data_IF_106786189763
#
_entry.id   IF_106786189763
#
_cell.length_a   1.000
_cell.length_b   1.000
_cell.length_c   1.000
_cell.angle_alpha   90.00
_cell.angle_beta   90.00
_cell.angle_gamma   90.00
#
_symmetry.space_group_name_H-M   'P 1'
#
loop_
_entity.id
_entity.type
_entity.pdbx_description
1 polymer ?
#
# COMPACT_ATOMS: atom_id res chain seq x y z
N UNK A 1 48.80 -14.62 -4.97
CA UNK A 1 49.01 -13.40 -5.57
C UNK A 1 48.23 -13.14 -7.08
N UNK A 2 47.11 -13.04 -7.40
CA UNK A 2 46.95 -12.54 -8.58
C UNK A 2 46.01 -11.64 -8.43
N UNK A 3 46.26 -10.24 -8.95
CA UNK A 3 45.55 -8.76 -9.37
C UNK A 3 44.73 -9.16 -10.22
N UNK A 4 43.50 -8.85 -10.29
CA UNK A 4 42.61 -8.55 -10.94
C UNK A 4 42.41 -7.22 -12.07
N UNK A 5 42.77 -6.74 -12.39
CA UNK A 5 42.71 -5.03 -13.16
C UNK A 5 41.31 -5.08 -13.94
N UNK A 6 40.26 -3.81 -13.43
CA UNK A 6 38.59 -3.82 -13.87
C UNK A 6 39.42 -2.09 -14.30
N UNK A 7 39.50 -2.42 -15.53
CA UNK A 7 39.61 -1.05 -16.67
C UNK A 7 38.27 -0.12 -16.45
N UNK A 8 38.16 1.05 -16.17
CA UNK A 8 37.24 1.77 -16.88
C UNK A 8 36.89 2.51 -18.02
N UNK A 9 36.12 2.25 -18.91
CA UNK A 9 35.92 3.19 -19.63
C UNK A 9 34.74 3.95 -20.12
N UNK A 10 35.19 5.70 -20.04
CA UNK A 10 34.45 6.26 -19.74
C UNK A 10 34.01 6.34 -21.00
N UNK A 11 32.87 6.80 -21.82
CA UNK A 11 32.47 7.23 -22.76
C UNK A 11 32.07 8.55 -22.95
N UNK A 12 32.77 9.62 -23.70
CA UNK A 12 32.66 10.63 -23.96
C UNK A 12 31.59 11.34 -25.24
N UNK A 13 30.31 11.93 -24.74
CA UNK A 13 29.22 12.24 -25.57
C UNK A 13 29.53 13.78 -26.26
N UNK A 14 29.89 13.75 -27.52
CA UNK A 14 29.96 15.09 -27.73
C UNK A 14 28.51 15.56 -28.48
N UNK A 15 28.77 16.96 -28.11
CA UNK A 15 27.44 17.76 -28.49
C UNK A 15 28.09 18.35 -29.65
N UNK A 16 27.37 17.96 -31.06
CA UNK A 16 27.17 18.82 -32.10
C UNK A 16 26.25 19.92 -32.05
N UNK A 17 26.65 21.76 -31.96
CA UNK A 17 25.69 22.77 -32.33
C UNK A 17 25.80 23.11 -33.47
N UNK A 18 24.41 22.79 -33.92
CA UNK A 18 24.52 23.28 -35.61
C UNK A 18 23.07 24.47 -35.43
N UNK A 19 24.22 25.48 -36.34
CA UNK A 19 23.77 26.45 -36.37
C UNK A 19 22.79 27.13 -37.79
N UNK A 20 22.00 27.15 -37.64
CA UNK A 20 21.38 27.58 -39.33
C UNK A 20 20.55 29.24 -39.56
N UNK A 21 21.18 29.67 -40.31
CA UNK A 21 21.21 31.06 -41.14
C UNK A 21 19.24 31.45 -41.18
N UNK A 22 19.24 32.89 -41.01
CA UNK A 22 18.16 33.42 -41.28
C UNK A 22 18.06 33.90 -42.62
N UNK A 23 16.71 33.68 -43.27
CA UNK A 23 16.11 34.34 -44.07
C UNK A 23 14.62 35.14 -43.91
N UNK A 24 14.61 36.07 -45.37
CA UNK A 24 13.52 37.49 -44.45
C UNK A 24 12.40 36.96 -45.27
N UNK A 25 11.57 38.10 -44.94
CA UNK A 25 10.34 38.65 -45.67
C UNK A 25 9.42 38.02 -46.84
N UNK A 26 8.16 38.05 -46.75
CA UNK A 26 7.63 38.41 -47.44
C UNK A 26 5.66 38.62 -46.64
N UNK A 27 5.17 40.31 -46.88
CA UNK A 27 4.58 40.57 -46.07
C UNK A 27 2.66 40.06 -47.21
N UNK A 28 1.99 40.08 -46.34
CA UNK A 28 0.81 39.63 -46.74
C UNK A 28 -0.09 39.58 -45.79
N UNK A 29 -1.26 40.53 -45.64
CA UNK A 29 -2.08 40.66 -44.60
C UNK A 29 -3.49 40.06 -44.29
N UNK A 30 -3.59 40.30 -43.19
CA UNK A 30 -4.68 39.15 -42.42
C UNK A 30 -6.26 39.27 -42.97
N UNK A 31 -6.88 37.64 -43.24
CA UNK A 31 -7.91 38.24 -43.40
C UNK A 31 -8.85 37.90 -41.63
N UNK A 32 -9.04 39.13 -41.28
CA UNK A 32 -10.07 39.14 -40.73
C UNK A 32 -11.24 38.39 -40.29
N UNK A 33 -11.13 37.28 -38.91
CA UNK A 33 -12.41 36.54 -39.08
C UNK A 33 -11.62 36.03 -37.39
N UNK A 34 -12.69 37.01 -36.31
CA UNK A 34 -12.52 36.15 -35.15
C UNK A 34 -13.95 35.30 -35.19
N UNK A 35 -12.53 33.73 -34.92
CA UNK A 35 -13.50 32.94 -34.24
C UNK A 35 -12.72 32.23 -33.26
N UNK A 36 -12.94 33.19 -31.82
CA UNK A 36 -12.28 33.10 -30.55
C UNK A 36 -12.74 32.10 -29.92
N UNK A 37 -12.43 30.43 -30.05
CA UNK A 37 -12.85 29.60 -29.35
C UNK A 37 -12.44 30.30 -27.89
N UNK A 38 -13.16 29.88 -26.45
CA UNK A 38 -12.95 30.47 -25.49
C UNK A 38 -12.20 29.29 -24.76
N UNK A 39 -11.36 29.67 -24.16
CA UNK A 39 -10.01 28.59 -23.62
C UNK A 39 -11.58 27.85 -22.81
N UNK A 40 -10.86 25.96 -23.10
CA UNK A 40 -12.48 25.12 -22.46
C UNK A 40 -12.11 25.44 -20.36
N UNK A 41 -13.07 25.79 -19.93
CA UNK A 41 -12.87 26.22 -18.69
C UNK A 41 -12.26 24.83 -17.98
N UNK A 42 -11.09 25.21 -17.29
CA UNK A 42 -10.81 24.04 -16.59
C UNK A 42 -11.67 23.57 -15.64
N UNK A 43 -12.51 22.48 -15.92
CA UNK A 43 -13.23 21.75 -14.67
C UNK A 43 -12.53 21.74 -13.59
N UNK A 44 -12.65 22.55 -12.67
CA UNK A 44 -12.24 22.51 -11.07
C UNK A 44 -13.16 21.06 -10.76
N UNK A 45 -12.82 20.27 -10.35
CA UNK A 45 -13.44 19.41 -9.73
C UNK A 45 -13.21 19.77 -8.40
N UNK A 46 -13.75 20.52 -7.58
CA UNK A 46 -13.87 20.84 -6.19
C UNK A 46 -14.68 19.51 -6.03
N UNK A 47 -13.64 18.75 -5.18
CA UNK A 47 -13.93 17.89 -4.36
C UNK A 47 -15.07 18.88 -3.42
N UNK A 48 -15.80 18.23 -3.92
CA UNK A 48 -16.98 18.48 -2.10
C UNK A 48 -16.52 17.89 -0.94
N UNK A 49 -16.24 18.43 -0.20
CA UNK A 49 -15.77 18.09 0.88
C UNK A 49 -16.74 17.40 1.41
N UNK A 50 -16.99 16.34 1.66
CA UNK A 50 -18.77 15.53 2.31
C UNK A 50 -17.98 16.52 3.55
N UNK A 51 -18.88 17.20 4.14
CA UNK A 51 -19.03 17.39 5.37
C UNK A 51 -19.14 16.01 6.40
N UNK A 52 -17.89 15.58 6.32
CA UNK A 52 -18.32 14.73 8.04
C UNK A 52 -18.24 15.51 8.91
N UNK A 53 -19.67 15.35 9.51
CA UNK A 53 -19.76 15.82 11.03
C UNK A 53 -19.47 14.95 11.98
N UNK A 54 -17.91 15.24 11.90
CA UNK A 54 -17.12 14.76 13.09
C UNK A 54 -18.10 15.40 14.36
N UNK A 55 -18.83 14.09 15.23
CA UNK A 55 -19.35 14.83 15.98
C UNK A 55 -18.34 15.65 17.03
N UNK A 56 -18.67 16.74 17.58
CA UNK A 56 -17.99 17.81 18.44
C UNK A 56 -17.38 17.60 19.32
N UNK A 57 -17.68 16.03 20.02
CA UNK A 57 -17.68 15.84 21.04
C UNK A 57 -16.83 14.95 21.56
N UNK A 58 -16.21 14.16 20.08
CA UNK A 58 -15.40 12.66 20.48
C UNK A 58 -13.97 12.66 21.19
N UNK A 59 -14.31 12.38 22.14
CA UNK A 59 -12.52 12.42 22.77
C UNK A 59 -11.62 11.82 22.15
N UNK A 60 -10.27 12.28 22.39
CA UNK A 60 -9.11 11.82 21.62
C UNK A 60 -9.25 10.31 22.00
N UNK A 61 -8.64 9.18 21.33
CA UNK A 61 -8.02 7.94 21.25
C UNK A 61 -6.70 7.92 21.19
N UNK A 62 -6.02 7.76 22.67
CA UNK A 62 -4.87 7.53 22.57
C UNK A 62 -4.45 6.10 23.40
N UNK A 63 -3.64 5.15 22.95
CA UNK A 63 -3.63 4.13 23.45
C UNK A 63 -2.23 3.97 23.36
N UNK A 64 -1.20 3.35 24.54
CA UNK A 64 -0.33 2.83 24.90
C UNK A 64 -0.34 1.48 24.23
N UNK A 65 1.05 1.00 24.35
CA UNK A 65 1.65 -0.79 24.03
C UNK A 65 0.74 -1.40 25.48
N UNK A 66 1.12 -0.74 26.49
CA UNK A 66 0.33 -1.37 27.58
C UNK A 66 -0.97 -1.74 28.14
N UNK A 67 -1.69 -0.17 27.15
CA UNK A 67 -3.07 -0.58 27.34
C UNK A 67 -3.77 -2.17 26.44
N UNK A 68 -3.30 -2.57 25.27
CA UNK A 68 -3.43 -3.01 24.47
C UNK A 68 -3.99 -4.53 25.01
N UNK A 69 -5.53 -5.33 24.83
CA UNK A 69 -5.89 -5.84 25.31
C UNK A 69 -6.22 -6.99 23.64
N UNK A 70 -4.87 -8.09 24.11
CA UNK A 70 -4.68 -9.38 23.05
C UNK A 70 -5.48 -10.41 23.57
N UNK A 71 -6.50 -10.78 22.46
CA UNK A 71 -7.34 -11.62 21.99
C UNK A 71 -6.64 -13.08 20.95
N UNK A 72 -6.86 -14.33 20.96
CA UNK A 72 -6.79 -14.80 19.81
C UNK A 72 -7.55 -14.39 18.54
N UNK A 73 -6.68 -14.31 16.95
CA UNK A 73 -7.25 -13.86 15.78
C UNK A 73 -7.94 -15.31 15.74
N UNK A 74 -8.85 -15.58 15.95
CA UNK A 74 -9.55 -17.05 15.53
C UNK A 74 -9.83 -17.17 14.19
N UNK A 75 -9.96 -15.98 13.16
CA UNK A 75 -10.18 -15.63 12.20
C UNK A 75 -8.96 -16.40 11.16
N UNK A 76 -7.65 -16.26 11.92
CA UNK A 76 -6.24 -16.49 11.15
C UNK A 76 -5.50 -18.15 11.82
N UNK A 77 -4.39 -18.49 11.23
CA UNK A 77 -3.97 -19.96 12.01
C UNK A 77 -3.59 -19.79 13.35
N UNK A 78 -4.34 -20.45 14.30
CA UNK A 78 -4.03 -20.35 15.62
C UNK A 78 -2.20 -19.99 15.95
N UNK A 79 -2.44 -19.22 17.13
CA UNK A 79 -1.17 -18.70 17.44
C UNK A 79 -1.09 -17.35 17.15
N UNK A 80 -1.74 -16.64 15.90
CA UNK A 80 -1.87 -14.84 16.26
C UNK A 80 -2.87 -14.39 17.15
N UNK A 81 -2.48 -12.94 17.43
CA UNK A 81 -3.06 -12.50 18.42
C UNK A 81 -3.61 -11.11 17.37
N UNK A 82 -4.89 -10.59 17.94
CA UNK A 82 -5.33 -9.22 17.66
C UNK A 82 -5.84 -8.48 18.46
N UNK A 83 -5.81 -7.52 18.21
CA UNK A 83 -6.00 -6.09 19.17
C UNK A 83 -7.08 -5.19 18.62
N UNK A 84 -7.94 -4.76 18.91
CA UNK A 84 -9.08 -3.64 17.83
C UNK A 84 -8.51 -2.24 18.58
N UNK A 85 -8.30 -1.29 17.61
CA UNK A 85 -7.97 -0.43 18.28
C UNK A 85 -9.10 0.85 18.42
N UNK A 86 -9.58 0.95 16.44
CA UNK A 86 -10.54 1.62 16.31
C UNK A 86 -11.40 0.90 15.50
N UNK A 87 -12.58 1.42 15.84
CA UNK A 87 -14.00 1.04 14.30
C UNK A 87 -14.66 -0.01 14.59
N UNK A 88 -15.50 -0.64 13.64
CA UNK A 88 -16.38 -1.76 13.43
C UNK A 88 -15.94 -2.75 12.28
N UNK A 89 -15.41 -3.79 12.77
CA UNK A 89 -15.04 -4.29 10.80
C UNK A 89 -15.56 -4.99 10.42
N UNK A 90 -17.07 -4.99 10.64
CA UNK A 90 -18.54 -5.20 9.83
C UNK A 90 -18.79 -4.12 9.26
N UNK A 91 -18.81 -3.03 9.65
CA UNK A 91 -19.44 -1.78 8.73
C UNK A 91 -18.43 -1.02 8.16
N UNK A 92 -18.63 -0.12 7.04
CA UNK A 92 -18.13 0.29 6.10
C UNK A 92 -17.44 1.73 6.69
N UNK A 93 -16.81 1.76 8.09
CA UNK A 93 -16.20 2.41 8.47
C UNK A 93 -14.83 2.83 8.65
N UNK A 94 -13.97 3.71 9.02
CA UNK A 94 -12.57 3.58 9.54
C UNK A 94 -12.12 2.56 10.34
N UNK A 95 -11.09 1.56 10.25
CA UNK A 95 -10.99 0.78 11.49
C UNK A 95 -9.32 0.99 11.52
N UNK A 96 -9.29 0.69 12.87
CA UNK A 96 -7.60 0.47 13.14
C UNK A 96 -7.13 -0.55 14.05
N UNK A 97 -6.38 -1.35 14.04
CA UNK A 97 -6.10 -3.05 14.31
C UNK A 97 -4.72 -3.27 14.52
N UNK A 98 -4.49 -3.98 15.42
CA UNK A 98 -3.24 -4.36 15.42
C UNK A 98 -2.91 -6.11 15.55
N UNK A 99 -1.92 -6.92 14.89
CA UNK A 99 -2.16 -8.40 14.74
C UNK A 99 -0.28 -8.75 15.25
N UNK A 100 -0.44 -9.81 15.92
CA UNK A 100 0.94 -10.04 16.33
C UNK A 100 0.87 -11.59 16.41
N UNK A 101 2.07 -11.94 15.59
CA UNK A 101 2.39 -12.97 14.86
C UNK A 101 4.04 -13.62 15.37
N UNK A 102 3.27 -15.38 16.25
CA UNK A 102 4.59 -15.44 16.38
C UNK A 102 5.63 -15.99 15.34
N UNK A 103 6.85 -16.34 16.04
CA UNK A 103 7.89 -16.80 15.28
C UNK A 103 7.58 -18.37 14.23
N UNK A 104 8.28 -18.26 13.38
CA UNK A 104 7.96 -19.17 12.15
C UNK A 104 6.25 -19.37 11.84
N UNK A 105 5.86 -18.40 11.84
CA UNK A 105 3.99 -18.29 11.62
C UNK A 105 3.90 -18.20 10.24
N UNK A 106 2.83 -18.87 9.63
CA UNK A 106 2.52 -18.81 8.18
C UNK A 106 0.77 -18.44 8.28
N UNK A 107 0.64 -17.49 7.30
CA UNK A 107 -1.07 -16.91 6.74
C UNK A 107 -0.64 -17.62 5.33
N UNK A 108 -1.58 -18.98 5.37
CA UNK A 108 -1.68 -19.20 3.62
C UNK A 108 -2.60 -17.96 2.94
N UNK A 109 -2.46 -18.15 1.82
CA UNK A 109 -2.87 -17.01 0.59
C UNK A 109 -4.21 -16.95 0.85
N UNK A 110 -4.41 -15.99 1.31
CA UNK A 110 -6.17 -14.88 1.48
C UNK A 110 -5.88 -13.77 0.90
N UNK A 111 -7.30 -13.65 0.82
CA UNK A 111 -7.93 -11.81 0.04
C UNK A 111 -9.12 -10.94 0.92
N UNK A 112 -9.08 -9.87 0.79
CA UNK A 112 -9.94 -8.99 1.74
C UNK A 112 -10.61 -8.58 0.78
N UNK A 113 -11.83 -8.00 1.11
CA UNK A 113 -12.86 -7.43 -0.11
C UNK A 113 -12.51 -5.48 0.31
N UNK A 114 -11.90 -5.13 1.08
CA UNK A 114 -11.32 -3.64 1.56
C UNK A 114 -9.88 -3.61 0.96
N UNK A 115 -9.36 -2.67 0.71
CA UNK A 115 -7.86 -1.98 1.20
C UNK A 115 -7.58 -2.25 1.78
N UNK A 116 -6.43 -2.49 2.26
CA UNK A 116 -5.74 -2.37 3.19
C UNK A 116 -4.10 -2.10 3.78
N UNK A 117 -3.86 -1.62 4.73
CA UNK A 117 -2.53 -0.82 4.95
C UNK A 117 -2.38 -1.01 6.03
N UNK A 118 -0.64 -2.22 5.73
CA UNK A 118 0.01 -2.98 6.53
C UNK A 118 0.97 -1.97 6.83
N UNK A 119 1.68 -1.94 8.37
CA UNK A 119 2.85 -1.27 8.54
C UNK A 119 3.31 -2.32 9.95
N UNK A 120 4.45 -2.47 9.70
CA UNK A 120 5.57 -3.33 10.55
C UNK A 120 5.61 -2.73 11.83
N UNK A 121 5.32 -2.90 12.96
CA UNK A 121 5.67 -1.83 14.15
C UNK A 121 6.94 -2.16 14.95
N UNK A 122 6.95 -3.94 14.73
CA UNK A 122 8.48 -4.71 15.24
C UNK A 122 8.48 -6.06 14.53
N UNK A 123 9.66 -6.58 14.56
CA UNK A 123 10.30 -7.40 13.91
C UNK A 123 10.10 -7.20 12.30
N UNK A 124 10.12 -8.78 11.92
CA UNK A 124 9.92 -8.63 9.98
C UNK A 124 8.68 -9.58 9.63
N UNK A 125 8.03 -9.55 8.86
CA UNK A 125 6.87 -9.94 7.79
C UNK A 125 7.88 -10.25 6.59
N UNK A 126 7.59 -11.45 5.79
CA UNK A 126 8.34 -11.81 4.35
C UNK A 126 6.43 -11.53 3.64
N UNK A 127 6.14 -10.93 3.07
CA UNK A 127 5.17 -10.81 2.45
C UNK A 127 5.18 -11.34 0.92
N UNK A 128 4.34 -12.01 0.45
CA UNK A 128 4.26 -12.21 -1.04
C UNK A 128 2.98 -12.42 -1.65
N UNK A 129 2.82 -12.52 -2.75
CA UNK A 129 1.22 -12.04 -3.47
C UNK A 129 1.29 -13.66 -4.63
N UNK A 130 -0.35 -14.01 -4.67
CA UNK A 130 -0.24 -15.22 -5.53
C UNK A 130 -1.50 -15.92 -4.47
N UNK A 131 -1.56 -16.81 -5.03
CA UNK A 131 -3.02 -18.18 -4.89
C UNK A 131 -2.22 -19.29 -3.68
N UNK A 132 -0.55 -19.65 -3.72
CA UNK A 132 -0.16 -20.44 -2.66
C UNK A 132 1.29 -19.67 -1.95
N UNK A 133 1.00 -20.39 -1.03
CA UNK A 133 2.53 -19.51 -0.02
C UNK A 133 3.45 -19.96 -0.89
N UNK A 134 4.57 -19.47 -0.92
CA UNK A 134 5.81 -19.36 -1.86
C UNK A 134 6.88 -18.55 -1.14
N UNK A 135 7.92 -19.28 0.34
CA UNK A 135 8.64 -18.60 0.34
C UNK A 135 10.09 -17.57 -0.37
N UNK A 136 9.86 -17.95 -1.20
CA UNK A 136 10.75 -17.68 -2.11
C UNK A 136 10.44 -16.57 -3.11
N UNK A 137 8.89 -16.05 -3.35
CA UNK A 137 8.52 -15.19 -3.85
C UNK A 137 7.96 -14.17 -2.87
N UNK A 138 8.51 -13.98 -1.75
CA UNK A 138 8.28 -12.89 -0.98
C UNK A 138 9.32 -11.78 -0.81
N UNK A 139 8.74 -10.83 -0.27
CA UNK A 139 9.62 -9.22 -0.15
C UNK A 139 10.01 -9.74 1.45
N UNK A 140 11.21 -9.08 2.08
CA UNK A 140 11.24 -8.86 3.54
C UNK A 140 10.57 -7.36 4.18
N UNK A 141 10.08 -7.25 5.09
CA UNK A 141 9.06 -6.10 5.19
C UNK A 141 10.09 -5.81 6.66
N UNK A 142 10.98 -5.27 7.25
CA UNK A 142 11.16 -4.61 8.31
C UNK A 142 10.53 -3.65 9.01
N UNK A 143 10.96 -3.59 10.61
CA UNK A 143 9.87 -2.39 11.15
C UNK A 143 9.88 -1.47 10.41
N UNK A 144 9.05 -0.81 9.96
CA UNK A 144 9.13 0.93 9.93
C UNK A 144 8.34 0.81 7.68
N UNK A 145 8.52 -0.66 7.72
CA UNK A 145 8.04 -1.15 6.07
C UNK A 145 6.20 -0.77 6.38
N UNK A 146 5.48 -0.44 5.12
CA UNK A 146 4.83 -0.33 4.54
C UNK A 146 4.41 -1.12 3.62
N UNK A 147 3.24 -1.60 3.20
CA UNK A 147 2.54 -2.49 2.38
C UNK A 147 0.84 -2.16 2.09
N UNK A 148 0.31 -1.66 0.87
CA UNK A 148 -1.07 -1.29 0.39
C UNK A 148 -1.47 -2.43 -0.25
N UNK A 149 -2.44 -3.36 0.24
CA UNK A 149 -3.14 -4.51 -0.33
C UNK A 149 -4.62 -3.97 -1.19
N UNK A 150 -4.22 -4.25 -2.53
CA UNK A 150 -5.97 -3.73 -3.14
C UNK A 150 -6.95 -4.86 -2.55
N UNK A 151 -7.95 -4.48 -2.85
CA UNK A 151 -9.46 -5.22 -2.70
C UNK A 151 -9.15 -6.85 -3.79
N UNK A 152 -9.49 -7.13 -3.14
CA UNK A 152 -9.67 -8.86 -3.87
C UNK A 152 -8.02 -9.63 -4.49
N UNK A 153 -7.18 -9.39 -3.83
CA UNK A 153 -5.65 -9.33 -4.25
C UNK A 153 -5.37 -10.48 -3.27
N UNK A 154 -4.77 -11.77 -4.12
CA UNK A 154 -4.06 -12.80 -3.27
C UNK A 154 -3.20 -12.57 -2.69
N UNK A 155 -2.63 -12.90 -1.54
CA UNK A 155 -1.61 -12.49 -0.87
C UNK A 155 -1.38 -13.71 0.46
N UNK A 156 -0.13 -13.40 1.02
CA UNK A 156 0.39 -14.22 1.78
C UNK A 156 1.13 -13.96 2.98
N UNK A 157 1.56 -14.29 4.29
CA UNK A 157 2.79 -13.97 4.96
C UNK A 157 3.06 -15.24 5.82
N UNK A 158 4.84 -15.04 6.04
CA UNK A 158 5.15 -15.74 6.70
C UNK A 158 6.22 -15.03 7.48
N UNK A 159 6.63 -15.37 9.05
CA UNK A 159 7.37 -14.67 9.97
C UNK A 159 8.67 -16.02 10.80
N UNK A 160 10.01 -15.16 10.52
CA UNK A 160 10.94 -16.24 11.33
C UNK A 160 11.07 -15.76 12.52
N UNK A 161 10.91 -14.43 13.35
CA UNK A 161 10.50 -14.31 14.20
C UNK A 161 9.29 -13.54 14.30
N UNK A 162 8.96 -13.61 16.10
CA UNK A 162 7.81 -12.17 16.12
C UNK A 162 7.69 -10.76 15.59
N UNK A 163 6.56 -10.97 15.31
CA UNK A 163 6.46 -9.88 14.43
C UNK A 163 4.70 -9.03 14.80
N UNK A 164 5.36 -7.42 15.19
CA UNK A 164 3.81 -6.85 15.48
C UNK A 164 3.64 -6.00 14.06
N UNK A 165 1.96 -5.91 13.75
CA UNK A 165 1.41 -5.14 12.10
C UNK A 165 0.57 -4.56 13.22
N UNK A 166 0.26 -2.74 12.31
CA UNK A 166 -0.65 -2.57 12.19
C UNK A 166 -1.34 -2.39 11.25
N UNK A 167 -3.04 -2.66 10.72
CA UNK A 167 -3.68 -3.14 9.53
C UNK A 167 -4.67 -2.04 9.60
N UNK A 168 -4.63 -1.11 8.98
CA UNK A 168 -5.89 0.15 9.15
C UNK A 168 -6.57 0.23 7.69
N UNK A 169 -7.77 0.86 7.39
CA UNK A 169 -8.80 0.92 6.38
C UNK A 169 -10.17 1.50 6.72
N UNK A 170 -10.74 1.30 5.20
CA UNK A 170 -12.38 1.22 5.90
C UNK A 170 -13.05 -0.46 5.12
N UNK A 171 -13.69 -0.56 6.41
CA UNK A 171 -14.29 -1.91 6.42
C UNK A 171 -15.71 -1.77 5.15
N UNK A 172 -16.13 -2.93 4.74
CA UNK A 172 -16.10 -4.26 6.34
C UNK A 172 -14.89 -4.49 6.17
N UNK A 173 -14.10 -5.45 7.00
CA UNK A 173 -13.29 -6.29 7.04
C UNK A 173 -13.47 -8.06 7.35
N UNK A 174 -12.85 -8.65 6.02
CA UNK A 174 -13.27 -10.30 6.27
C UNK A 174 -12.13 -10.78 5.55
N UNK A 175 -11.78 -11.58 5.77
CA UNK A 175 -10.81 -12.69 4.57
C UNK A 175 -11.17 -13.81 4.52
N UNK A 176 -10.73 -14.00 3.31
CA UNK A 176 -11.41 -15.18 2.43
C UNK A 176 -10.16 -15.99 2.07
N UNK A 177 -9.82 -17.55 2.18
CA UNK A 177 -9.13 -18.08 1.78
C UNK A 177 -8.97 -18.76 0.32
N UNK A 178 -7.52 -18.51 -0.06
CA UNK A 178 -7.69 -19.24 -1.32
C UNK A 178 -8.18 -20.28 -1.69
N UNK A 179 -7.90 -21.59 -0.36
CA UNK A 179 -8.04 -22.60 -0.28
C UNK A 179 -8.75 -23.31 0.76
N UNK A 180 -9.91 -22.89 0.56
CA UNK A 180 -10.98 -22.79 1.97
C UNK A 180 -10.62 -24.15 2.95
N UNK A 181 -9.74 -25.51 3.02
CA UNK A 181 -8.96 -26.36 3.87
C UNK A 181 -7.91 -25.38 4.60
N UNK A 182 -7.68 -23.83 3.81
CA UNK A 182 -6.86 -23.24 5.43
C UNK A 182 -7.48 -22.42 6.33
N UNK A 183 -8.67 -22.79 6.17
CA UNK A 183 -9.50 -21.62 6.74
C UNK A 183 -9.74 -22.36 8.29
N UNK A 184 -8.88 -21.65 9.40
CA UNK A 184 -9.00 -22.37 10.78
C UNK A 184 -10.46 -22.12 11.31
N UNK A 185 -11.52 -21.36 10.51
CA UNK A 185 -12.98 -21.67 11.15
C UNK A 185 -13.81 -23.18 10.67
N UNK A 186 -13.33 -23.39 9.93
CA UNK A 186 -13.90 -25.07 9.40
C UNK A 186 -13.30 -26.02 10.25
N UNK A 187 -12.18 -26.07 11.04
CA UNK A 187 -11.63 -27.09 11.49
C UNK A 187 -11.97 -27.54 13.24
#
# INVERSE_FOLDING_TARGET
MKSINIARKAAVLTFAIGTVLTSAACAGDPPTTTDRVPPASAVQVQASASNQVQPADADHVMVTPAELKWADATSLPPGAKVTLIEGQLDQPVPFTLRLQFPADYQLPAHWHPSTEHVTVLSGAINMGQGDTLDKAKTTALPTGSLVIVPPNTNHFLWTTEEATVQVHGVGPVAITYVNPADDPRTK
#
